data_IF_531916762265
#
_entry.id   IF_531916762265
#
_cell.length_a   1.000
_cell.length_b   1.000
_cell.length_c   1.000
_cell.angle_alpha   90.00
_cell.angle_beta   90.00
_cell.angle_gamma   90.00
#
_symmetry.space_group_name_H-M   'P 1'
#
loop_
_entity.id
_entity.type
_entity.pdbx_description
1 polymer ?
#
# COMPACT_ATOMS: atom_id res chain seq x y z
N UNK A 1 9.12 -6.93 1.16
CA UNK A 1 8.91 -5.41 1.46
C UNK A 1 7.52 -5.49 1.91
N UNK A 2 7.63 -4.50 2.72
CA UNK A 2 6.15 -3.83 3.62
C UNK A 2 6.01 -2.61 3.18
N UNK A 3 4.65 -2.03 2.39
CA UNK A 3 4.51 -0.66 2.40
C UNK A 3 3.16 -0.31 3.49
N UNK A 4 3.37 0.73 4.29
CA UNK A 4 2.18 0.71 5.03
C UNK A 4 1.76 2.13 5.34
N UNK A 5 1.10 2.60 5.76
CA UNK A 5 0.86 3.96 5.92
C UNK A 5 -0.30 4.33 6.83
N UNK A 6 -0.68 5.50 7.23
CA UNK A 6 -2.09 5.64 8.32
C UNK A 6 -2.64 6.83 7.74
N UNK A 7 -4.10 6.72 7.92
CA UNK A 7 -4.88 7.77 7.01
C UNK A 7 -4.86 7.53 5.80
N UNK A 8 -4.90 8.85 5.43
CA UNK A 8 -4.12 9.76 3.87
C UNK A 8 -3.22 8.46 3.23
N UNK A 9 -2.39 8.19 4.38
CA UNK A 9 -0.98 7.31 4.10
C UNK A 9 -1.50 6.37 3.44
N UNK A 10 -2.37 5.44 4.38
CA UNK A 10 -2.88 4.08 4.77
C UNK A 10 -3.71 4.11 2.55
N UNK A 11 -4.56 5.04 2.68
CA UNK A 11 -5.07 4.68 1.37
C UNK A 11 -3.91 5.22 0.18
N UNK A 12 -2.98 5.75 0.23
CA UNK A 12 -1.93 5.71 -0.61
C UNK A 12 -1.17 4.16 -0.59
N UNK A 13 -0.83 3.68 0.10
CA UNK A 13 -0.28 2.58 0.52
C UNK A 13 -0.54 1.30 -0.37
N UNK A 14 -1.98 1.56 -0.35
CA UNK A 14 -2.80 0.72 -1.28
C UNK A 14 -2.84 0.78 -2.23
N UNK A 15 -3.11 1.86 -2.96
CA UNK A 15 -3.61 2.73 -4.10
C UNK A 15 -1.77 2.29 -4.94
N UNK A 16 -1.10 2.74 -4.44
CA UNK A 16 0.59 2.43 -5.17
C UNK A 16 1.47 1.10 -5.08
N UNK A 17 0.45 -0.17 -4.13
CA UNK A 17 0.84 -1.34 -3.57
C UNK A 17 2.17 -2.00 -4.99
N UNK A 18 1.02 -2.12 -6.29
CA UNK A 18 1.79 -2.50 -7.18
C UNK A 18 2.76 -1.88 -8.40
N UNK A 19 2.97 -0.55 -7.97
CA UNK A 19 3.70 0.24 -8.23
C UNK A 19 4.84 0.02 -7.21
N UNK A 20 4.68 0.11 -6.26
CA UNK A 20 5.72 0.05 -4.99
C UNK A 20 6.34 -1.66 -5.27
N UNK A 21 5.76 -3.20 -5.92
CA UNK A 21 6.03 -4.13 -6.03
C UNK A 21 7.04 -4.06 -7.68
N UNK A 22 6.54 -3.11 -8.55
CA UNK A 22 7.00 -2.93 -9.43
C UNK A 22 9.19 -2.72 -9.60
N UNK A 23 9.19 -1.95 -8.43
CA UNK A 23 10.25 -1.40 -8.25
C UNK A 23 11.31 -2.39 -7.59
N UNK A 24 10.80 -3.53 -7.46
CA UNK A 24 11.89 -4.38 -6.81
C UNK A 24 11.94 -5.79 -7.37
N UNK A 25 12.68 -7.29 -7.25
CA UNK A 25 12.79 -8.14 -7.92
C UNK A 25 11.66 -8.81 -7.92
N UNK A 26 10.80 -10.00 -8.89
CA UNK A 26 10.00 -10.68 -8.68
C UNK A 26 9.95 -11.72 -7.78
N UNK A 27 11.34 -11.72 -7.27
CA UNK A 27 11.32 -13.02 -5.86
C UNK A 27 10.79 -11.90 -4.34
N UNK A 28 10.83 -10.86 -4.24
CA UNK A 28 10.64 -10.04 -3.24
C UNK A 28 8.93 -10.14 -3.07
N UNK A 29 8.32 -11.04 -2.13
CA UNK A 29 7.16 -10.31 -1.76
C UNK A 29 6.90 -9.56 -1.05
N UNK A 30 5.82 -9.20 -1.47
CA UNK A 30 5.12 -7.21 -1.45
C UNK A 30 4.03 -7.85 -0.45
N UNK A 31 3.79 -6.96 0.49
CA UNK A 31 2.62 -6.52 1.21
C UNK A 31 2.36 -5.17 1.55
N UNK A 32 1.27 -4.89 1.33
CA UNK A 32 1.03 -3.50 1.81
C UNK A 32 -0.69 -3.61 3.04
N UNK A 33 0.07 -2.48 3.45
CA UNK A 33 -1.26 -2.38 4.76
C UNK A 33 -1.81 -1.18 5.42
N UNK A 34 -2.95 -0.71 5.04
CA UNK A 34 -4.06 0.40 5.18
C UNK A 34 -4.27 0.26 6.51
N UNK A 35 -3.64 1.09 7.36
CA UNK A 35 -3.99 1.63 9.16
C UNK A 35 -5.47 2.97 8.67
N UNK A 36 -6.55 2.89 9.01
CA UNK A 36 -7.43 3.58 8.78
C UNK A 36 -7.59 4.28 7.45
N UNK A 37 -7.44 3.78 6.36
CA UNK A 37 -7.08 4.74 5.06
C UNK A 37 -8.66 4.08 4.03
N UNK A 38 -9.38 3.45 4.88
CA UNK A 38 -10.34 2.86 4.04
C UNK A 38 -11.67 3.75 4.07
N UNK A 39 -12.33 4.89 3.07
CA UNK A 39 -12.82 6.17 3.23
C UNK A 39 -14.32 5.60 2.40
N UNK A 40 -15.20 5.47 2.84
CA UNK A 40 -16.73 5.56 1.91
C UNK A 40 -17.32 7.07 0.94
N UNK A 41 -17.28 6.97 0.31
CA UNK A 41 -18.19 8.23 -0.30
C UNK A 41 -19.48 8.75 0.15
N UNK A 42 -20.28 9.37 0.18
CA UNK A 42 -21.62 10.00 0.95
C UNK A 42 -22.84 10.17 -0.32
#
# INVERSE_FOLDING_TARGET
>A
ALLSGCSAGGLSAILHCDDFASLLPETTTVKCLSDGGFFLDA
#
